data_IF_689267367360
#
_entry.id   IF_689267367360
#
_cell.length_a   1.000
_cell.length_b   1.000
_cell.length_c   1.000
_cell.angle_alpha   90.00
_cell.angle_beta   90.00
_cell.angle_gamma   90.00
#
_symmetry.space_group_name_H-M   'P 1'
#
loop_
_entity.id
_entity.type
_entity.pdbx_description
1 polymer ?
#
# COMPACT_ATOMS: atom_id res chain seq x y z
N UNK A 1 11.82 35.53 -5.10
CA UNK A 1 10.50 35.39 -3.65
C UNK A 1 10.47 34.48 -3.21
N UNK A 2 10.55 34.39 -2.16
CA UNK A 2 10.50 33.68 -0.91
C UNK A 2 8.88 32.92 -0.64
N UNK A 3 9.11 31.80 -1.01
CA UNK A 3 7.93 30.78 -1.16
C UNK A 3 6.78 31.01 0.31
N UNK A 4 6.25 31.48 0.30
CA UNK A 4 5.26 32.10 1.88
C UNK A 4 4.39 30.54 2.12
N UNK A 5 4.89 29.41 3.17
CA UNK A 5 4.31 28.59 3.64
C UNK A 5 2.85 28.85 3.55
N UNK A 6 1.66 28.21 3.54
CA UNK A 6 0.10 28.58 3.61
C UNK A 6 0.52 27.88 4.99
N UNK A 7 0.05 28.49 5.95
CA UNK A 7 -0.67 27.24 7.24
C UNK A 7 -0.99 26.43 7.12
N UNK A 8 -0.49 24.72 7.39
CA UNK A 8 -0.91 23.75 7.43
C UNK A 8 -0.52 23.02 6.59
N UNK A 9 0.33 23.49 5.23
CA UNK A 9 0.56 23.00 4.17
C UNK A 9 2.56 23.11 4.52
N UNK A 10 3.07 22.29 4.74
CA UNK A 10 5.07 22.20 4.41
C UNK A 10 5.07 21.81 2.88
N UNK A 11 5.46 22.78 2.80
CA UNK A 11 6.62 22.83 1.24
C UNK A 11 7.02 21.23 1.16
N UNK A 12 7.13 20.43 -0.33
CA UNK A 12 7.63 19.26 -0.21
C UNK A 12 9.18 19.13 0.14
N UNK A 13 9.62 20.74 -0.20
CA UNK A 13 11.75 20.28 0.13
C UNK A 13 11.73 21.06 1.43
N UNK A 14 10.55 21.06 2.17
CA UNK A 14 11.28 21.82 3.79
C UNK A 14 10.88 20.50 4.69
N UNK A 15 9.84 20.04 5.04
CA UNK A 15 9.53 19.19 5.59
C UNK A 15 8.45 17.49 4.91
N UNK A 16 9.43 16.63 4.64
CA UNK A 16 8.83 15.06 4.63
C UNK A 16 7.32 14.57 5.37
N UNK A 17 6.32 15.40 5.21
CA UNK A 17 4.90 15.01 5.89
C UNK A 17 4.35 13.28 5.35
N UNK A 18 3.83 13.12 6.57
CA UNK A 18 3.23 11.78 6.37
C UNK A 18 1.82 11.64 6.16
N UNK A 19 1.65 11.25 5.29
CA UNK A 19 -0.10 11.41 4.79
C UNK A 19 -0.68 10.44 5.07
N UNK A 20 -0.74 9.10 5.05
CA UNK A 20 -1.40 7.99 5.62
C UNK A 20 -0.31 6.82 5.77
N UNK A 21 -0.11 6.11 6.25
CA UNK A 21 -0.09 4.95 6.49
C UNK A 21 -0.89 3.73 6.62
N UNK A 22 -0.30 2.39 5.91
CA UNK A 22 -0.96 1.36 5.54
C UNK A 22 -0.36 -0.14 5.59
N UNK A 23 -1.07 -0.47 6.76
CA UNK A 23 -0.62 -2.13 6.96
C UNK A 23 -0.76 -3.41 5.91
N UNK A 24 0.35 -4.32 5.57
CA UNK A 24 0.04 -5.47 4.86
C UNK A 24 -1.13 -6.16 5.57
N UNK A 25 -1.84 -6.48 4.80
CA UNK A 25 -2.85 -7.33 5.02
C UNK A 25 -2.02 -9.15 5.44
N UNK A 26 -2.67 -10.29 5.82
CA UNK A 26 -2.53 -11.42 6.14
C UNK A 26 -1.83 -12.10 4.56
N UNK A 27 -3.43 -11.92 3.62
CA UNK A 27 -2.67 -11.90 2.67
C UNK A 27 -1.93 -11.37 1.46
N UNK A 28 -0.87 -10.71 1.74
CA UNK A 28 0.73 -10.65 1.26
C UNK A 28 1.82 -11.62 1.71
N UNK A 29 1.22 -12.24 2.57
CA UNK A 29 2.24 -13.90 3.04
C UNK A 29 1.65 -15.43 1.98
N UNK A 30 2.36 -15.82 1.53
CA UNK A 30 1.95 -17.16 0.74
C UNK A 30 1.04 -18.10 1.83
N UNK A 31 1.12 -18.55 3.11
CA UNK A 31 0.29 -18.74 3.82
C UNK A 31 -0.75 -17.92 3.69
N UNK A 32 -1.11 -17.18 3.64
CA UNK A 32 -2.19 -16.49 4.34
C UNK A 32 -2.90 -16.30 2.75
N UNK A 33 -2.52 -16.43 1.34
CA UNK A 33 -3.35 -16.96 0.11
C UNK A 33 -3.75 -17.91 0.08
N UNK A 34 -2.55 -18.78 0.25
CA UNK A 34 -3.08 -19.97 0.66
C UNK A 34 -4.49 -20.19 1.86
N UNK A 35 -4.57 -20.05 2.29
CA UNK A 35 -5.80 -19.60 3.41
C UNK A 35 -7.14 -19.16 3.01
N UNK A 36 -6.77 -17.73 2.02
CA UNK A 36 -7.93 -17.34 1.27
C UNK A 36 -8.18 -17.88 0.15
N UNK A 37 -7.55 -18.68 -0.62
CA UNK A 37 -8.19 -19.35 -1.40
C UNK A 37 -8.96 -20.65 -1.04
N UNK A 38 -8.43 -21.48 0.06
CA UNK A 38 -8.99 -22.36 0.99
C UNK A 38 -11.00 -22.05 1.18
N UNK A 39 -10.59 -20.53 2.09
CA UNK A 39 -11.74 -20.09 2.10
C UNK A 39 -12.85 -20.08 1.17
N UNK A 40 -12.17 -19.39 -0.25
CA UNK A 40 -12.72 -19.07 -1.38
C UNK A 40 -13.62 -19.96 -1.77
N UNK A 41 -13.58 -21.85 -1.56
CA UNK A 41 -13.95 -22.90 -1.95
C UNK A 41 -15.64 -22.80 -1.32
N UNK A 42 -16.36 -22.25 -2.40
CA UNK A 42 -17.84 -22.34 -2.06
C UNK A 42 -18.85 -23.28 -2.64
N UNK A 43 -18.08 -24.49 -2.60
CA UNK A 43 -18.76 -26.49 -2.04
C UNK A 43 -19.04 -25.96 -1.29
N UNK A 44 -20.72 -26.40 -1.22
CA UNK A 44 -21.51 -26.66 -0.08
C UNK A 44 -22.73 -26.21 -0.56
N UNK A 45 -23.83 -26.33 0.30
CA UNK A 45 -25.49 -25.84 0.39
C UNK A 45 -25.38 -25.19 1.62
N UNK A 46 -26.05 -24.14 1.77
CA UNK A 46 -26.56 -23.03 2.75
C UNK A 46 -25.58 -22.32 3.26
N UNK A 47 -25.75 -22.51 5.15
CA UNK A 47 -24.35 -22.25 5.85
C UNK A 47 -23.28 -23.14 5.92
N UNK A 48 -23.29 -24.54 5.53
CA UNK A 48 -22.08 -25.49 5.31
C UNK A 48 -21.31 -25.24 4.36
N UNK A 49 -20.86 -24.15 3.70
CA UNK A 49 -19.83 -24.28 2.86
C UNK A 49 -18.58 -24.16 3.32
N UNK A 50 -18.11 -25.64 2.44
CA UNK A 50 -16.94 -26.18 2.77
C UNK A 50 -15.50 -24.61 3.37
N UNK A 51 -15.44 -23.63 3.12
CA UNK A 51 -14.89 -22.69 3.04
C UNK A 51 -15.33 -21.72 4.53
N UNK A 52 -16.35 -21.83 4.95
CA UNK A 52 -17.14 -21.87 6.32
C UNK A 52 -16.90 -22.66 7.11
N UNK A 53 -17.23 -23.81 7.24
CA UNK A 53 -16.28 -25.00 8.12
C UNK A 53 -15.08 -24.98 8.21
N UNK A 54 -13.90 -24.88 6.80
CA UNK A 54 -12.47 -24.69 7.54
C UNK A 54 -11.93 -23.56 8.08
N UNK A 55 -13.09 -22.22 8.44
CA UNK A 55 -12.54 -21.05 8.91
C UNK A 55 -12.31 -21.10 10.55
N UNK A 56 -13.32 -21.91 10.89
CA UNK A 56 -13.43 -22.29 12.96
C UNK A 56 -11.75 -23.22 13.23
N UNK A 57 -11.65 -23.95 12.54
CA UNK A 57 -10.10 -25.19 12.58
C UNK A 57 -9.02 -24.38 11.91
N UNK A 58 -8.70 -23.24 11.53
CA UNK A 58 -8.40 -22.24 10.90
C UNK A 58 -7.50 -21.29 11.83
N UNK A 59 -9.09 -20.69 12.86
CA UNK A 59 -8.09 -19.85 13.76
C UNK A 59 -6.64 -20.80 14.29
N UNK A 60 -6.63 -21.42 15.15
CA UNK A 60 -5.21 -21.37 15.44
C UNK A 60 -4.13 -21.50 14.33
N UNK A 61 -4.28 -21.14 12.89
CA UNK A 61 -3.32 -20.79 12.35
C UNK A 61 -2.96 -19.56 12.01
N UNK A 62 -4.64 -19.11 11.56
CA UNK A 62 -4.82 -17.25 11.44
C UNK A 62 -3.88 -16.43 12.39
N UNK A 63 -4.28 -16.83 13.69
CA UNK A 63 -3.91 -15.90 14.68
C UNK A 63 -2.41 -16.46 15.08
N UNK A 64 -1.48 -16.94 14.90
CA UNK A 64 0.25 -16.76 15.01
C UNK A 64 0.36 -15.99 13.93
N UNK A 65 -0.45 -16.61 12.71
CA UNK A 65 0.32 -16.16 11.25
C UNK A 65 0.34 -14.26 11.36
N UNK A 66 -0.78 -14.01 11.89
CA UNK A 66 -1.25 -12.58 12.20
C UNK A 66 -0.43 -11.62 13.38
N UNK A 67 0.00 -12.59 13.86
CA UNK A 67 0.87 -12.04 15.56
C UNK A 67 2.09 -12.23 14.86
N UNK A 68 2.19 -13.04 13.88
CA UNK A 68 4.05 -13.13 13.48
C UNK A 68 4.43 -11.66 12.50
N UNK A 69 3.28 -11.53 12.27
CA UNK A 69 3.45 -10.47 11.11
C UNK A 69 3.63 -8.75 11.48
N UNK A 70 3.06 -9.04 13.07
CA UNK A 70 3.14 -7.83 14.67
C UNK A 70 4.64 -7.82 15.28
N UNK A 71 5.31 -9.33 14.65
CA UNK A 71 6.52 -8.86 15.79
C UNK A 71 7.75 -8.19 15.11
N UNK A 72 8.25 -7.60 16.15
CA UNK A 72 9.25 -6.58 15.78
C UNK A 72 10.43 -6.86 14.73
N UNK A 73 10.12 -7.95 14.20
CA UNK A 73 11.20 -8.27 13.00
C UNK A 73 10.78 -8.84 11.41
N UNK A 74 9.55 -8.81 12.07
CA UNK A 74 8.30 -8.59 10.86
C UNK A 74 7.57 -7.80 10.41
N UNK A 75 7.17 -6.69 11.06
CA UNK A 75 6.81 -5.57 11.28
C UNK A 75 6.88 -4.60 9.79
N UNK A 76 6.24 -4.76 8.60
CA UNK A 76 6.45 -3.63 7.72
C UNK A 76 4.86 -2.63 7.34
N UNK A 77 5.67 -1.78 6.90
CA UNK A 77 4.63 -0.64 6.65
C UNK A 77 4.64 0.10 5.56
N UNK A 78 3.32 0.52 4.81
CA UNK A 78 3.86 1.39 3.72
C UNK A 78 3.49 2.73 4.04
N UNK A 79 4.12 3.73 4.01
CA UNK A 79 4.01 4.98 4.23
C UNK A 79 3.99 5.77 2.91
N UNK A 80 2.98 6.54 2.58
CA UNK A 80 2.85 7.41 1.58
C UNK A 80 2.94 8.72 2.66
N UNK A 81 3.86 9.75 1.68
CA UNK A 81 4.40 10.78 2.29
C UNK A 81 4.20 12.19 1.07
N UNK A 82 4.35 13.39 1.30
CA UNK A 82 4.12 13.98 0.23
C UNK A 82 5.07 14.46 -0.69
N UNK A 83 6.27 13.26 -0.79
CA UNK A 83 6.82 13.18 -1.84
C UNK A 83 7.69 11.98 -2.51
N UNK A 84 7.34 10.71 -1.64
CA UNK A 84 7.32 9.56 -2.31
C UNK A 84 6.41 8.53 -1.23
N UNK A 85 6.51 7.36 -1.53
CA UNK A 85 5.89 5.88 -1.57
C UNK A 85 7.17 5.45 -0.47
N UNK A 86 6.85 4.62 0.81
CA UNK A 86 7.89 4.24 1.26
C UNK A 86 7.13 2.81 1.54
N UNK A 87 8.55 1.64 1.58
CA UNK A 87 8.25 0.71 2.42
C UNK A 87 8.93 0.95 3.39
N UNK A 88 8.41 0.67 4.34
CA UNK A 88 9.42 0.79 6.00
C UNK A 88 9.44 -0.86 6.87
N UNK A 89 10.13 -1.60 7.47
CA UNK A 89 9.85 -2.45 7.96
C UNK A 89 11.37 -2.62 9.49
N UNK A 90 10.81 -3.30 10.11
CA UNK A 90 10.60 -3.97 11.12
C UNK A 90 10.37 -2.48 12.36
N UNK A 91 10.72 -2.93 13.97
CA UNK A 91 10.80 -1.93 14.88
C UNK A 91 11.37 -0.52 14.42
N UNK A 92 12.41 -0.31 14.18
CA UNK A 92 13.31 1.24 13.70
C UNK A 92 12.95 0.68 12.28
N UNK A 93 12.33 2.04 11.78
CA UNK A 93 11.73 1.78 10.72
C UNK A 93 13.10 2.07 9.67
N UNK A 94 13.26 1.46 8.91
CA UNK A 94 14.18 1.16 7.97
C UNK A 94 13.64 1.39 6.42
N UNK A 95 14.19 2.03 6.26
CA UNK A 95 13.84 2.51 4.49
C UNK A 95 14.32 1.19 3.64
N UNK A 96 13.02 0.10 3.48
CA UNK A 96 13.61 -0.61 2.74
C UNK A 96 13.42 -0.64 0.82
N UNK A 97 12.11 -0.29 0.57
CA UNK A 97 12.14 0.43 -0.32
C UNK A 97 11.45 1.73 -1.11
N UNK A 98 11.83 2.52 -1.50
CA UNK A 98 11.06 3.40 -2.34
C UNK A 98 10.67 4.17 -3.42
N UNK A 99 9.51 4.58 -3.78
CA UNK A 99 9.55 5.53 -5.14
C UNK A 99 9.03 6.87 -5.21
N UNK A 100 9.75 7.88 -5.51
CA UNK A 100 9.17 9.25 -5.63
C UNK A 100 7.88 9.06 -6.32
N UNK A 101 6.82 10.63 -5.94
CA UNK A 101 5.74 10.47 -6.61
C UNK A 101 5.93 11.07 -8.11
N UNK A 102 6.89 11.39 -8.31
CA UNK A 102 7.76 11.87 -9.74
C UNK A 102 7.97 10.76 -10.94
N UNK A 103 7.93 9.61 -10.31
CA UNK A 103 8.92 8.44 -10.56
C UNK A 103 7.63 7.21 -11.25
N UNK A 104 6.16 7.02 -10.94
CA UNK A 104 5.69 6.73 -11.59
C UNK A 104 4.94 7.30 -12.57
N UNK A 105 3.56 6.83 -12.99
CA UNK A 105 2.43 7.24 -13.52
C UNK A 105 1.52 6.58 -13.88
N UNK A 106 1.55 5.41 -13.04
CA UNK A 106 0.06 4.22 -12.85
C UNK A 106 0.47 3.30 -11.99
N UNK A 107 -0.94 3.33 -11.24
CA UNK A 107 -0.99 2.24 -10.45
C UNK A 107 -1.67 1.10 -10.77
N UNK A 108 -1.23 -0.25 -10.65
CA UNK A 108 -2.12 -1.13 -11.10
C UNK A 108 -2.62 -2.09 -9.84
N UNK A 109 -3.63 -3.02 -9.81
CA UNK A 109 -4.29 -3.38 -8.55
C UNK A 109 -4.01 -5.05 -9.45
N UNK A 110 -3.37 -5.55 -8.86
CA UNK A 110 -2.86 -7.16 -9.30
C UNK A 110 -3.22 -7.99 -7.73
N UNK A 111 -5.02 -8.24 -7.99
CA UNK A 111 -5.40 -9.34 -7.29
C UNK A 111 -4.64 -10.63 -7.49
N UNK A 112 -4.12 -10.94 -6.39
CA UNK A 112 -3.73 -12.82 -6.39
C UNK A 112 -4.97 -13.24 -6.06
N UNK A 113 -5.25 -14.62 -6.64
CA UNK A 113 -5.79 -15.89 -6.03
C UNK A 113 -5.68 -16.08 -4.56
N UNK A 114 -6.93 -15.85 -4.07
CA UNK A 114 -6.77 -16.08 -2.22
C UNK A 114 -7.12 -14.67 -1.68
N UNK A 115 -6.34 -13.63 -1.91
CA UNK A 115 -6.28 -11.92 -1.86
C UNK A 115 -7.39 -11.58 -1.58
N UNK A 116 -8.50 -11.86 -2.71
CA UNK A 116 -9.82 -11.54 -2.69
C UNK A 116 -10.65 -11.74 -1.78
N UNK A 117 -10.73 -12.73 -1.20
CA UNK A 117 -11.26 -13.10 0.52
C UNK A 117 -11.22 -12.39 1.59
N UNK A 118 -9.74 -11.96 1.43
CA UNK A 118 -9.26 -10.45 2.67
C UNK A 118 -9.67 -9.36 2.50
N UNK A 119 -10.68 -8.45 1.66
CA UNK A 119 -10.33 -7.50 0.05
C UNK A 119 -9.40 -6.69 0.46
N UNK A 120 -7.97 -7.60 0.04
CA UNK A 120 -6.68 -7.20 -0.22
C UNK A 120 -6.02 -7.28 -1.83
N UNK A 121 -5.03 -6.63 -2.36
CA UNK A 121 -4.47 -6.92 -3.38
C UNK A 121 -3.06 -6.31 -3.09
N UNK A 122 -2.28 -6.44 -4.23
CA UNK A 122 -0.77 -6.05 -4.20
C UNK A 122 -0.90 -4.73 -5.28
N UNK A 123 -0.50 -3.60 -5.05
CA UNK A 123 -0.19 -2.40 -5.81
C UNK A 123 1.30 -2.15 -6.14
N UNK A 124 1.00 -2.14 -7.98
CA UNK A 124 2.26 -2.16 -9.08
C UNK A 124 2.19 -1.03 -9.04
N UNK A 125 3.25 -0.70 -8.65
CA UNK A 125 3.71 1.08 -8.74
C UNK A 125 4.61 0.91 -10.56
N UNK A 126 4.16 1.73 -11.73
CA UNK A 126 4.50 1.87 -12.97
C UNK A 126 5.17 2.73 -13.82
N UNK A 127 6.23 2.94 -14.41
CA UNK A 127 6.33 4.07 -15.16
C UNK A 127 6.93 3.62 -16.71
N UNK A 128 5.48 3.89 -17.25
CA UNK A 128 5.47 3.16 -18.52
C UNK A 128 5.30 1.53 -18.67
N UNK A 129 6.05 0.63 -19.28
CA UNK A 129 6.34 -0.94 -19.28
C UNK A 129 6.98 -1.01 -17.59
N UNK A 130 7.56 -0.47 -16.94
CA UNK A 130 8.92 -0.82 -15.98
C UNK A 130 8.26 -0.92 -14.69
N UNK A 131 8.05 -1.86 -13.34
CA UNK A 131 7.53 -2.18 -12.97
C UNK A 131 8.71 -0.97 -11.39
N UNK A 132 8.28 0.03 -11.05
CA UNK A 132 9.29 0.37 -9.89
C UNK A 132 8.84 0.19 -8.77
N UNK A 133 8.00 -0.25 -8.49
CA UNK A 133 7.69 -0.66 -6.80
C UNK A 133 6.74 -1.62 -6.57
N UNK A 134 6.37 -2.71 -5.71
CA UNK A 134 5.71 -3.27 -5.51
C UNK A 134 5.42 -3.35 -3.97
N UNK A 135 3.80 -3.31 -3.78
CA UNK A 135 3.22 -3.29 -2.19
C UNK A 135 2.58 -4.19 -1.99
N UNK A 136 2.73 -5.74 -1.84
CA UNK A 136 1.58 -6.45 -1.50
C UNK A 136 1.03 -6.77 -0.42
N UNK A 137 0.03 -7.36 -0.33
CA UNK A 137 -1.38 -7.42 -0.05
C UNK A 137 -1.95 -6.28 1.18
N UNK A 138 -1.85 -4.68 0.19
CA UNK A 138 -2.58 -3.56 0.84
C UNK A 138 -3.71 -4.01 0.94
N UNK A 139 -4.31 -3.26 2.09
CA UNK A 139 -5.87 -4.22 2.54
C UNK A 139 -6.84 -2.91 1.70
N UNK A 140 -7.66 -2.88 1.02
CA UNK A 140 -8.78 -2.13 0.68
C UNK A 140 -7.39 -1.47 -0.72
N UNK A 141 -6.90 -1.64 -1.87
CA UNK A 141 -5.93 -1.41 -3.21
C UNK A 141 -6.40 -0.08 -3.37
N UNK A 142 -7.61 0.27 -3.40
CA UNK A 142 -8.60 1.47 -4.03
C UNK A 142 -8.33 2.39 -3.83
N UNK A 143 -8.88 2.39 -2.15
CA UNK A 143 -8.85 3.54 -1.73
C UNK A 143 -7.13 4.36 -1.49
N UNK A 144 -6.13 3.23 -1.22
CA UNK A 144 -4.82 3.74 -1.39
C UNK A 144 -4.35 4.04 -2.74
N UNK A 145 -4.83 3.52 -3.70
CA UNK A 145 -4.84 3.83 -4.92
C UNK A 145 -4.97 5.18 -5.26
N UNK A 146 -6.57 5.63 -4.65
CA UNK A 146 -6.50 6.67 -5.29
C UNK A 146 -5.96 8.11 -4.61
N UNK A 147 -5.40 7.81 -2.96
CA UNK A 147 -5.02 8.79 -2.46
C UNK A 147 -3.48 8.67 -3.37
N UNK A 148 -3.17 8.00 -3.18
CA UNK A 148 -1.72 7.80 -4.04
C UNK A 148 -2.11 8.98 -5.49
N UNK A 149 -2.79 8.52 -6.34
CA UNK A 149 -2.95 9.62 -7.70
C UNK A 149 -2.62 10.81 -7.25
N UNK A 150 -3.82 10.90 -6.27
CA UNK A 150 -4.41 12.63 -6.16
C UNK A 150 -3.28 13.26 -5.42
N UNK A 151 -2.57 12.35 -4.72
CA UNK A 151 -1.15 12.90 -4.06
C UNK A 151 -0.14 13.48 -4.97
N UNK A 152 -0.04 12.69 -5.84
CA UNK A 152 0.88 12.30 -6.99
C UNK A 152 0.19 13.50 -8.25
N UNK A 153 -0.89 13.93 -8.42
CA UNK A 153 -1.48 14.99 -9.25
C UNK A 153 -1.05 16.35 -8.17
N UNK A 154 -1.52 16.44 -7.35
CA UNK A 154 -0.77 17.75 -6.34
C UNK A 154 0.28 17.92 -6.53
N UNK A 155 1.35 17.18 -6.02
CA UNK A 155 2.84 17.22 -6.45
C UNK A 155 3.31 17.40 -7.90
N UNK A 156 2.96 17.18 -8.90
CA UNK A 156 3.24 17.32 -9.99
C UNK A 156 2.68 18.54 -10.57
N UNK A 157 1.45 19.14 -10.49
CA UNK A 157 0.88 20.33 -10.38
C UNK A 157 1.47 21.76 -9.80
N UNK A 158 2.16 21.01 -9.05
CA UNK A 158 2.95 22.29 -7.75
C UNK A 158 4.08 22.28 -8.56
N UNK A 159 4.45 21.21 -8.55
CA UNK A 159 6.01 21.61 -9.46
C UNK A 159 5.75 21.94 -11.00
N UNK A 160 5.26 21.73 -11.61
CA UNK A 160 4.64 22.42 -12.64
C UNK A 160 4.49 24.30 -12.37
N UNK A 161 3.86 24.28 -11.53
CA UNK A 161 3.69 25.88 -11.07
C UNK A 161 4.44 26.50 -10.94
N UNK A 162 5.85 25.70 -10.15
CA UNK A 162 7.19 26.40 -9.48
C UNK A 162 8.06 26.69 -10.81
N UNK A 163 8.05 25.58 -11.40
CA UNK A 163 8.73 25.59 -12.54
C UNK A 163 8.81 26.72 -14.01
N UNK A 164 7.31 27.08 -13.91
CA UNK A 164 6.91 27.99 -15.11
C UNK A 164 7.26 29.57 -14.45
N UNK A 165 6.95 29.43 -12.83
CA UNK A 165 7.42 30.75 -12.29
C UNK A 165 8.79 31.06 -12.69
N UNK A 166 9.84 30.18 -12.65
CA UNK A 166 11.29 30.11 -12.63
C UNK A 166 12.15 30.90 -14.08
N UNK A 167 10.64 29.95 -15.28
CA UNK A 167 11.05 30.06 -16.41
C UNK A 167 11.01 31.38 -17.03
N UNK A 168 10.36 32.07 -16.25
CA UNK A 168 9.55 33.61 -16.76
C UNK A 168 9.41 35.00 -16.56
N UNK A 169 10.91 34.44 -15.43
CA UNK A 169 12.02 35.63 -15.36
C UNK A 169 13.18 35.62 -15.81
#
# INVERSE_FOLDING_TARGET
MTVQPIAGVSPPDSLEVTIMTVWPSVAATSVGRWLGRLYSIRFGIGPFSLGRLALVPSIPLVLPLYLSMRLPWAIQRYRLTNRRVIIECGINPRVEQFVDLNRFDAIDIDVRLGQAWYPAGDLVFRRGAIETLRLAGVRRPESFRQVCLKVRQSYVSVAQAIGATIGAA
#
